data_IF_515080556727
#
_entry.id   IF_515080556727
#
_cell.length_a   1.000
_cell.length_b   1.000
_cell.length_c   1.000
_cell.angle_alpha   90.00
_cell.angle_beta   90.00
_cell.angle_gamma   90.00
#
_symmetry.space_group_name_H-M   'P 1'
#
loop_
_entity.id
_entity.type
_entity.pdbx_description
1 polymer ?
#
# COMPACT_ATOMS: atom_id res chain seq x y z
N UNK A 1 -1.09 -12.65 -9.51
CA UNK A 1 -1.36 -12.37 -7.79
C UNK A 1 -0.36 -13.05 -6.57
N UNK A 2 0.55 -13.53 -6.60
CA UNK A 2 1.47 -13.80 -5.61
C UNK A 2 2.60 -12.64 -6.23
N UNK A 3 2.73 -11.79 -6.96
CA UNK A 3 3.78 -10.83 -7.17
C UNK A 3 3.32 -9.62 -6.56
N UNK A 4 1.99 -9.51 -6.62
CA UNK A 4 1.19 -8.17 -5.83
C UNK A 4 0.44 -8.60 -4.81
N UNK A 5 0.19 -9.45 -4.25
CA UNK A 5 -1.01 -10.50 -3.18
C UNK A 5 -0.50 -11.03 -3.10
N UNK A 6 -0.09 -11.85 -1.41
CA UNK A 6 0.00 -12.97 -1.24
C UNK A 6 -1.24 -13.78 -0.44
N UNK A 7 -1.21 -14.92 -1.67
CA UNK A 7 -2.76 -15.51 -1.46
C UNK A 7 -2.96 -16.45 -0.41
N UNK A 8 -2.01 -16.70 0.36
CA UNK A 8 -1.40 -17.24 2.20
C UNK A 8 -1.98 -16.58 3.06
N UNK A 9 -2.01 -15.21 2.96
CA UNK A 9 -2.25 -13.68 3.75
C UNK A 9 -3.62 -13.91 3.68
N UNK A 10 -4.10 -13.74 2.46
CA UNK A 10 -5.62 -13.07 2.39
C UNK A 10 -6.71 -14.48 2.74
N UNK A 11 -5.81 -15.82 2.69
CA UNK A 11 -6.72 -16.87 2.76
C UNK A 11 -6.68 -16.60 4.32
N UNK A 12 -5.52 -16.76 5.12
CA UNK A 12 -5.71 -16.59 6.88
C UNK A 12 -6.75 -15.44 7.26
N UNK A 13 -6.45 -14.29 6.71
CA UNK A 13 -7.08 -13.25 7.28
C UNK A 13 -8.94 -13.91 6.99
N UNK A 14 -9.22 -13.94 6.14
CA UNK A 14 -10.23 -14.32 5.84
C UNK A 14 -10.87 -15.64 6.45
N UNK A 15 -10.14 -16.57 7.17
CA UNK A 15 -10.17 -17.65 7.72
C UNK A 15 -10.33 -16.79 9.51
N UNK A 16 -9.67 -15.99 9.43
CA UNK A 16 -9.34 -15.06 11.22
C UNK A 16 -11.00 -13.99 11.32
N UNK A 17 -10.94 -13.61 10.20
CA UNK A 17 -11.67 -12.55 10.20
C UNK A 17 -13.65 -12.71 9.86
N UNK A 18 -13.79 -13.77 9.52
CA UNK A 18 -14.92 -14.17 8.99
C UNK A 18 -15.73 -13.24 8.21
N UNK A 19 -16.71 -12.51 8.67
CA UNK A 19 -17.84 -11.70 8.03
C UNK A 19 -17.23 -10.39 7.77
N UNK A 20 -16.15 -9.88 8.70
CA UNK A 20 -15.55 -9.17 8.91
C UNK A 20 -14.07 -8.64 7.37
N UNK A 21 -13.86 -9.94 6.50
CA UNK A 21 -12.65 -9.85 5.95
C UNK A 21 -13.28 -9.16 4.69
N UNK A 22 -14.76 -8.50 4.10
CA UNK A 22 -14.99 -7.60 3.33
C UNK A 22 -14.62 -6.37 3.78
N UNK A 23 -15.36 -6.14 4.80
CA UNK A 23 -14.82 -4.85 5.45
C UNK A 23 -13.19 -4.10 5.73
N UNK A 24 -12.19 -5.41 6.32
CA UNK A 24 -11.35 -5.23 5.87
C UNK A 24 -10.78 -5.22 4.36
N UNK A 25 -11.23 -5.51 3.75
CA UNK A 25 -10.59 -4.91 2.06
C UNK A 25 -10.69 -3.84 1.40
N UNK A 26 -12.46 -2.88 1.75
CA UNK A 26 -12.79 -1.94 1.97
C UNK A 26 -11.72 -1.05 2.47
N UNK A 27 -11.51 -1.41 3.73
CA UNK A 27 -10.51 -0.32 4.44
C UNK A 27 -9.38 -0.10 3.87
N UNK A 28 -8.70 -1.33 3.53
CA UNK A 28 -6.81 -1.11 2.87
C UNK A 28 -7.65 -0.58 1.41
N UNK A 29 -8.47 -1.19 0.78
CA UNK A 29 -8.40 0.30 -0.32
C UNK A 29 -8.51 1.57 -0.24
N UNK A 30 -9.39 2.05 0.78
CA UNK A 30 -9.99 3.72 1.09
C UNK A 30 -8.47 4.07 1.68
N UNK A 31 -7.88 3.25 2.95
CA UNK A 31 -6.77 3.97 3.77
C UNK A 31 -5.26 4.09 2.81
N UNK A 32 -5.20 3.17 1.70
CA UNK A 32 -4.22 2.85 0.27
C UNK A 32 -4.22 4.19 -0.55
N UNK A 33 -5.57 4.72 -0.68
CA UNK A 33 -5.77 5.90 -1.36
C UNK A 33 -5.26 7.52 -0.73
N UNK A 34 -5.70 7.39 0.56
CA UNK A 34 -5.38 8.41 1.11
C UNK A 34 -4.22 9.02 1.64
N UNK A 35 -3.31 7.36 1.88
CA UNK A 35 -2.07 7.16 1.79
C UNK A 35 -0.94 7.92 0.36
N UNK A 36 -1.05 7.20 -0.63
CA UNK A 36 -0.84 7.43 -1.52
C UNK A 36 -0.92 9.25 -2.40
N UNK A 37 -2.00 9.59 -1.72
CA UNK A 37 -2.16 11.22 -1.84
C UNK A 37 -1.74 12.09 -0.20
N UNK A 38 -1.58 11.79 0.39
CA UNK A 38 -0.07 12.13 1.73
C UNK A 38 0.91 11.57 0.91
N UNK A 39 1.35 10.69 0.41
CA UNK A 39 2.78 10.50 -0.17
C UNK A 39 3.27 11.69 -1.19
N UNK A 40 2.38 11.89 -2.17
CA UNK A 40 2.43 12.75 -3.16
C UNK A 40 2.56 14.51 -2.80
N UNK A 41 1.61 14.95 -1.45
CA UNK A 41 1.34 15.87 -1.39
C UNK A 41 2.64 16.06 -0.30
N UNK A 42 3.54 16.02 0.20
CA UNK A 42 4.56 15.42 1.20
C UNK A 42 5.85 15.74 0.30
N UNK A 43 5.99 14.86 -1.06
CA UNK A 43 6.54 15.55 -2.05
C UNK A 43 6.75 16.57 -3.16
N UNK A 44 5.16 17.41 -2.98
CA UNK A 44 5.05 18.64 -3.72
C UNK A 44 5.82 19.53 -3.21
N UNK A 45 5.30 19.58 -1.55
CA UNK A 45 5.90 20.44 -0.49
C UNK A 45 7.48 20.22 0.12
N UNK A 46 7.98 19.23 -0.52
CA UNK A 46 9.53 18.48 -0.16
C UNK A 46 9.03 18.44 1.46
N UNK A 47 8.47 18.01 1.82
CA UNK A 47 8.69 17.61 3.64
C UNK A 47 9.06 16.50 3.53
N UNK A 48 10.23 16.37 4.06
CA UNK A 48 10.94 14.63 3.39
C UNK A 48 10.17 14.13 5.34
N UNK A 49 10.03 14.62 6.16
CA UNK A 49 9.45 13.84 7.65
C UNK A 49 8.33 13.46 7.53
N UNK A 50 7.21 14.14 6.35
CA UNK A 50 5.84 13.62 6.53
C UNK A 50 5.58 12.62 5.33
N UNK A 51 6.79 12.68 4.49
CA UNK A 51 6.93 11.48 3.06
C UNK A 51 7.31 10.57 4.52
N UNK A 52 8.66 10.43 4.69
CA UNK A 52 9.12 9.16 5.93
C UNK A 52 7.53 8.30 6.47
N UNK A 53 7.52 9.39 7.23
CA UNK A 53 6.09 8.92 8.22
C UNK A 53 5.61 8.31 7.68
N UNK A 54 4.52 9.00 6.20
CA UNK A 54 3.35 8.65 5.22
C UNK A 54 3.94 7.04 4.59
N UNK A 55 5.26 6.94 4.14
CA UNK A 55 5.74 5.97 3.93
C UNK A 55 5.54 5.01 4.76
N UNK A 56 6.40 5.12 5.90
CA UNK A 56 6.45 4.07 6.90
C UNK A 56 5.34 3.54 7.65
N UNK A 57 4.14 3.75 7.39
CA UNK A 57 2.57 4.07 8.08
C UNK A 57 2.16 3.18 7.00
N UNK A 58 2.40 3.39 5.52
CA UNK A 58 1.74 2.83 4.69
C UNK A 58 2.53 1.25 4.49
N UNK A 59 3.35 1.19 4.18
CA UNK A 59 4.52 0.05 4.32
C UNK A 59 3.86 -1.28 5.89
N UNK A 60 2.95 -0.56 6.56
CA UNK A 60 2.74 -1.52 7.88
C UNK A 60 1.21 -2.00 7.25
N UNK A 61 0.56 -1.24 6.73
CA UNK A 61 -0.32 -1.90 6.28
C UNK A 61 -0.83 -2.49 4.44
N UNK A 62 0.25 -2.77 4.04
CA UNK A 62 0.47 -3.50 3.14
C UNK A 62 1.06 -4.78 3.26
N UNK A 63 1.93 -4.60 4.37
CA UNK A 63 2.45 -5.74 4.97
C UNK A 63 1.45 -6.66 5.60
N UNK A 64 0.77 -5.97 5.91
CA UNK A 64 -0.37 -6.91 6.83
C UNK A 64 -1.67 -7.32 6.05
N UNK A 65 -1.74 -6.75 4.71
CA UNK A 65 -2.16 -7.48 3.76
C UNK A 65 -1.80 -8.27 2.39
N UNK A 66 -0.44 -8.88 2.81
CA UNK A 66 0.47 -9.51 2.36
C UNK A 66 0.18 -8.73 0.58
N UNK A 67 0.33 -7.29 0.56
CA UNK A 67 0.78 -6.43 -0.25
C UNK A 67 2.36 -6.55 -1.02
N UNK A 68 3.12 -7.67 -0.71
CA UNK A 68 4.58 -7.56 -0.66
C UNK A 68 5.42 -5.94 -1.70
N UNK A 69 5.15 -6.32 -2.93
CA UNK A 69 5.88 -5.15 -3.90
C UNK A 69 5.47 -3.79 -3.44
N UNK A 70 4.28 -3.93 -2.96
CA UNK A 70 3.68 -2.23 -2.40
C UNK A 70 4.64 -1.92 -1.43
N UNK A 71 4.67 -2.68 -0.18
CA UNK A 71 5.39 -2.49 0.41
C UNK A 71 6.65 -2.17 0.69
N UNK A 72 7.34 -3.16 0.10
CA UNK A 72 8.81 -3.17 -0.68
C UNK A 72 8.88 -0.94 -1.28
N UNK A 73 8.66 -0.68 -1.90
CA UNK A 73 8.25 0.55 -2.65
C UNK A 73 7.73 1.65 -1.66
N UNK A 74 7.24 1.34 -0.62
CA UNK A 74 6.89 2.18 0.43
C UNK A 74 8.29 1.98 1.50
N UNK A 75 9.03 0.85 1.59
CA UNK A 75 10.65 0.97 2.40
C UNK A 75 10.98 1.68 1.52
N UNK A 76 11.22 1.77 -0.43
CA UNK A 76 12.39 3.02 -0.87
C UNK A 76 11.97 3.77 -0.49
N UNK A 77 10.63 4.49 -0.66
CA UNK A 77 10.42 5.61 -0.06
C UNK A 77 10.22 6.23 0.83
N UNK A 78 10.37 5.38 1.97
CA UNK A 78 10.85 6.33 3.49
C UNK A 78 12.46 6.33 3.49
N UNK A 79 13.00 5.34 3.29
CA UNK A 79 14.86 5.26 2.68
C UNK A 79 15.23 6.17 2.45
N UNK A 80 14.45 6.96 1.31
CA UNK A 80 14.94 7.58 0.18
C UNK A 80 14.38 9.05 0.95
N UNK A 81 13.31 9.38 1.59
CA UNK A 81 12.73 10.70 2.79
C UNK A 81 13.90 10.53 3.71
N UNK A 82 14.15 9.52 4.37
CA UNK A 82 14.89 9.88 6.00
C UNK A 82 16.57 10.13 5.16
N UNK A 83 17.22 9.38 4.30
CA UNK A 83 18.20 9.78 3.50
C UNK A 83 18.41 11.51 3.17
N UNK A 84 17.24 11.84 2.84
CA UNK A 84 16.87 13.57 2.39
C UNK A 84 17.26 13.53 0.96
N UNK A 85 17.37 11.95 0.13
CA UNK A 85 17.59 12.03 -1.24
C UNK A 85 16.53 11.65 -2.03
N UNK A 86 15.82 13.23 -2.21
CA UNK A 86 14.22 13.13 -2.71
C UNK A 86 14.36 12.53 -4.47
N UNK A 87 15.42 12.78 -4.84
CA UNK A 87 15.68 12.42 -6.52
C UNK A 87 14.62 10.90 -6.81
N UNK A 88 14.89 9.99 -6.06
CA UNK A 88 13.91 8.69 -6.77
C UNK A 88 12.68 8.90 -6.58
N UNK A 89 12.52 9.64 -5.90
CA UNK A 89 11.13 10.00 -5.04
C UNK A 89 10.08 9.71 -6.42
N UNK A 90 9.80 10.77 -7.19
CA UNK A 90 8.85 10.85 -8.48
C UNK A 90 8.77 9.03 -8.95
N UNK A 91 9.88 8.87 -9.38
CA UNK A 91 9.43 7.23 -10.27
C UNK A 91 9.04 6.47 -8.96
N UNK A 92 9.44 6.50 -7.84
CA UNK A 92 8.85 4.98 -6.70
C UNK A 92 7.62 5.41 -6.63
N UNK A 93 7.10 6.47 -6.29
CA UNK A 93 5.59 7.19 -6.07
C UNK A 93 4.61 6.68 -7.24
N UNK A 94 4.87 6.65 -8.48
CA UNK A 94 4.52 6.69 -9.95
C UNK A 94 4.44 4.51 -10.22
N UNK A 95 5.80 4.07 -9.30
CA UNK A 95 5.62 2.79 -9.28
C UNK A 95 4.36 2.32 -8.40
N UNK A 96 4.79 3.12 -7.05
CA UNK A 96 3.53 2.69 -6.24
C UNK A 96 2.41 2.37 -6.24
N UNK A 97 1.75 3.98 -6.86
CA UNK A 97 1.10 4.10 -7.77
C UNK A 97 0.25 3.05 -8.70
N UNK A 98 1.35 2.61 -9.73
CA UNK A 98 0.97 1.32 -11.02
C UNK A 98 0.34 -0.12 -9.50
N UNK A 99 1.69 -0.63 -9.04
CA UNK A 99 0.59 -0.95 -8.43
C UNK A 99 0.07 -1.31 -7.29
N UNK A 100 -0.91 -0.44 -6.55
CA UNK A 100 -2.06 -0.20 -6.19
C UNK A 100 -2.77 -0.43 -6.92
N UNK A 101 -2.98 0.19 -8.04
CA UNK A 101 -3.63 -0.16 -9.33
C UNK A 101 -4.67 -1.45 -9.26
N UNK A 102 -3.24 -2.08 -9.74
CA UNK A 102 -3.10 -3.44 -9.83
C UNK A 102 -3.96 -4.37 -8.93
N UNK A 103 -3.20 -4.05 -7.16
CA UNK A 103 -3.53 -4.81 -6.13
C UNK A 103 -5.56 -4.14 -6.25
N UNK A 104 -5.99 -3.07 -6.28
CA UNK A 104 -6.85 -2.78 -6.06
C UNK A 104 -7.69 -3.72 -7.07
N UNK A 105 -7.52 -3.70 -8.40
CA UNK A 105 -8.39 -4.79 -9.47
C UNK A 105 -8.17 -6.11 -8.67
N UNK A 106 -7.81 -6.74 -8.31
CA UNK A 106 -7.29 -7.87 -7.45
C UNK A 106 -7.70 -8.31 -6.26
N UNK A 107 -8.11 -7.31 -5.25
CA UNK A 107 -9.00 -6.87 -4.25
C UNK A 107 -10.48 -6.96 -4.74
N UNK A 108 -11.16 -5.93 -5.63
CA UNK A 108 -11.81 -5.46 -5.91
C UNK A 108 -12.61 -7.60 -6.25
N UNK A 109 -11.77 -7.91 -7.34
CA UNK A 109 -12.06 -9.66 -7.72
C UNK A 109 -12.78 -10.16 -6.61
N UNK A 110 -11.27 -10.28 -5.34
CA UNK A 110 -11.73 -11.01 -4.49
C UNK A 110 -13.16 -10.76 -3.54
N UNK A 111 -13.23 -9.21 -3.13
CA UNK A 111 -14.58 -8.94 -2.71
C UNK A 111 -15.81 -9.33 -3.40
N UNK A 112 -15.85 -9.70 -4.69
CA UNK A 112 -16.71 -10.12 -5.01
C UNK A 112 -17.12 -11.71 -5.49
N UNK A 113 -16.59 -12.30 -4.72
CA UNK A 113 -16.07 -13.39 -4.32
C UNK A 113 -17.15 -14.03 -2.76
N UNK A 114 -17.00 -13.35 -2.13
CA UNK A 114 -17.47 -12.74 -0.70
C UNK A 114 -18.72 -11.76 -0.44
N UNK A 115 -19.10 -11.55 -1.35
CA UNK A 115 -20.20 -11.15 -1.08
C UNK A 115 -21.55 -11.52 -0.08
#
# INVERSE_FOLDING_TARGET
MSEHLDPSVLAMLQEVMEDEYPVLLDTFLSDSEDRLQALRQAHEVRDAEALRRAAHSFKGSCGNLGATLLAELCRQLEESARAGDLAPLPALLEQAEREFAIIRTLIESERQRHR
#
